data_IF_450183918959
#
_entry.id   IF_450183918959
#
_cell.length_a   1.000
_cell.length_b   1.000
_cell.length_c   1.000
_cell.angle_alpha   90.00
_cell.angle_beta   90.00
_cell.angle_gamma   90.00
#
_symmetry.space_group_name_H-M   'P 1'
#
loop_
_entity.id
_entity.type
_entity.pdbx_description
1 polymer ?
#
# COMPACT_ATOMS: atom_id res chain seq x y z
N UNK A 1 15.25 -5.84 1.41
CA UNK A 1 14.44 -5.72 -0.10
C UNK A 1 14.02 -4.00 -0.41
N UNK A 2 13.33 -3.34 0.18
CA UNK A 2 13.02 -1.74 -0.27
C UNK A 2 14.17 -1.35 0.11
N UNK A 3 14.82 -1.51 0.31
CA UNK A 3 16.71 -0.40 0.40
C UNK A 3 17.35 -1.03 -0.88
N UNK A 4 17.48 -1.95 -0.84
CA UNK A 4 17.98 -2.66 -2.35
C UNK A 4 17.23 -2.22 -3.76
N UNK A 5 16.05 -1.89 -3.45
CA UNK A 5 15.25 -1.37 -4.74
C UNK A 5 15.05 -0.24 -4.95
N UNK A 6 14.99 0.08 -3.82
CA UNK A 6 14.83 1.97 -3.88
C UNK A 6 16.24 2.59 -4.00
N UNK A 7 17.81 1.97 -3.69
CA UNK A 7 18.67 2.57 -4.42
C UNK A 7 19.19 2.04 -5.46
N UNK A 8 18.78 1.10 -6.25
CA UNK A 8 18.51 0.89 -7.84
C UNK A 8 17.65 1.58 -9.11
N UNK A 9 16.73 1.75 -8.16
CA UNK A 9 15.63 2.98 -8.81
C UNK A 9 16.30 4.13 -8.99
N UNK A 10 17.00 4.92 -7.26
CA UNK A 10 17.36 5.41 -7.19
C UNK A 10 18.43 5.96 -8.48
N UNK A 11 19.56 5.19 -8.34
CA UNK A 11 21.03 5.57 -9.24
C UNK A 11 20.12 5.08 -10.99
N UNK A 12 19.27 4.50 -10.96
CA UNK A 12 18.31 4.62 -12.56
C UNK A 12 17.99 5.83 -12.86
N UNK A 13 17.66 6.78 -12.18
CA UNK A 13 16.68 7.84 -12.50
C UNK A 13 17.66 8.94 -12.44
N UNK A 14 19.00 9.18 -11.68
CA UNK A 14 20.03 9.95 -11.52
C UNK A 14 20.89 9.65 -13.10
N UNK A 15 20.96 8.47 -13.95
CA UNK A 15 21.65 8.30 -15.23
C UNK A 15 20.62 8.51 -15.90
N UNK A 16 19.14 8.31 -16.15
CA UNK A 16 18.26 8.60 -16.97
C UNK A 16 18.07 10.16 -16.91
N UNK A 17 18.41 10.75 -16.16
CA UNK A 17 17.60 12.19 -16.15
C UNK A 17 16.53 12.29 -15.75
N UNK A 18 15.59 11.33 -15.23
CA UNK A 18 14.56 11.22 -14.97
C UNK A 18 13.65 11.14 -13.70
N UNK A 19 12.63 12.07 -13.25
CA UNK A 19 12.37 12.02 -11.94
C UNK A 19 11.49 10.79 -11.72
N UNK A 20 11.90 9.90 -10.67
CA UNK A 20 11.14 8.94 -9.78
C UNK A 20 9.84 9.46 -8.86
N UNK A 21 8.86 9.16 -9.28
CA UNK A 21 7.93 9.25 -8.07
C UNK A 21 8.11 8.40 -6.74
N UNK A 22 8.09 9.00 -5.60
CA UNK A 22 8.66 8.33 -4.64
C UNK A 22 7.40 7.45 -4.19
N UNK A 23 6.88 6.84 -4.45
CA UNK A 23 5.81 5.54 -4.64
C UNK A 23 6.60 4.32 -3.28
N UNK A 24 7.77 3.89 -3.92
CA UNK A 24 8.07 2.38 -2.79
C UNK A 24 8.32 3.55 -1.29
N UNK A 25 9.05 4.32 -1.00
CA UNK A 25 9.11 5.65 -0.12
C UNK A 25 7.91 5.65 0.76
N UNK A 26 7.09 6.12 -0.01
CA UNK A 26 5.82 6.16 0.68
C UNK A 26 4.90 4.44 1.26
N UNK A 27 5.28 3.69 0.93
CA UNK A 27 4.62 2.47 1.47
C UNK A 27 5.92 2.07 2.40
N UNK A 28 6.98 2.12 2.65
CA UNK A 28 7.92 2.04 3.44
C UNK A 28 7.50 2.96 4.78
N UNK A 29 7.84 4.41 4.86
CA UNK A 29 7.43 5.36 5.37
C UNK A 29 6.11 4.83 6.67
N UNK A 30 5.08 5.00 5.45
CA UNK A 30 3.83 4.18 6.13
C UNK A 30 4.09 3.20 6.97
N UNK A 31 4.66 2.08 6.59
CA UNK A 31 4.43 0.76 7.09
C UNK A 31 5.22 1.27 8.48
N UNK A 32 6.61 1.77 8.55
CA UNK A 32 7.76 2.18 9.68
C UNK A 32 6.74 2.89 10.91
N UNK A 33 6.05 3.97 10.25
CA UNK A 33 4.98 4.91 11.07
C UNK A 33 4.00 4.51 11.48
N UNK A 34 3.05 3.82 10.79
CA UNK A 34 1.57 3.28 11.42
C UNK A 34 1.69 2.37 12.53
N UNK A 35 0.83 2.67 13.63
CA UNK A 35 0.46 2.32 14.67
C UNK A 35 0.41 0.81 14.75
N UNK A 36 -0.44 0.22 13.88
CA UNK A 36 -0.41 -1.27 14.00
C UNK A 36 -0.25 -1.65 12.83
N UNK A 37 0.83 -2.53 12.95
CA UNK A 37 1.47 -3.37 12.57
C UNK A 37 0.90 -4.41 11.65
N UNK A 38 1.05 -4.80 10.50
CA UNK A 38 0.58 -6.39 9.74
C UNK A 38 1.58 -6.92 10.06
N UNK A 39 1.22 -8.53 10.95
CA UNK A 39 1.78 -9.74 10.87
C UNK A 39 1.23 -10.80 9.84
N UNK A 40 2.30 -10.77 9.21
CA UNK A 40 1.99 -11.71 8.17
C UNK A 40 3.33 -12.78 8.09
N UNK A 41 3.00 -14.12 7.83
CA UNK A 41 1.72 -15.06 7.73
C UNK A 41 0.64 -14.49 9.52
N UNK A 42 -0.15 -14.66 9.67
CA UNK A 42 -1.43 -14.68 11.20
C UNK A 42 -1.00 -15.76 11.44
N UNK A 43 -0.47 -15.43 12.72
CA UNK A 43 -0.67 -17.07 13.46
C UNK A 43 -1.43 -17.73 13.75
N UNK A 44 -2.93 -17.19 13.79
CA UNK A 44 -3.98 -17.84 14.33
C UNK A 44 -4.51 -18.20 12.96
N UNK A 45 -4.29 -18.38 12.13
CA UNK A 45 -5.09 -19.05 10.77
C UNK A 45 -4.51 -20.13 10.01
N UNK A 46 -5.31 -21.06 9.72
CA UNK A 46 -5.21 -22.29 9.18
C UNK A 46 -4.34 -22.39 7.75
N UNK A 47 -3.80 -21.98 6.84
CA UNK A 47 -3.40 -21.75 5.80
C UNK A 47 -3.55 -23.42 5.37
N UNK A 48 -3.46 -24.03 6.02
CA UNK A 48 -3.58 -25.80 5.19
C UNK A 48 -5.14 -25.71 4.73
N UNK A 49 -6.13 -25.36 5.63
CA UNK A 49 -7.42 -25.99 5.03
C UNK A 49 -8.28 -24.65 5.54
N UNK A 50 -8.17 -23.25 4.31
CA UNK A 50 -8.50 -22.03 4.58
C UNK A 50 -9.90 -21.92 4.12
N UNK A 51 -10.99 -21.70 5.20
CA UNK A 51 -12.38 -21.69 4.56
C UNK A 51 -13.17 -21.11 4.88
N UNK A 52 -13.99 -20.49 3.23
CA UNK A 52 -14.86 -19.30 3.10
C UNK A 52 -15.73 -19.40 4.25
N UNK A 53 -16.19 -18.05 4.85
CA UNK A 53 -15.39 -16.33 4.54
C UNK A 53 -14.10 -16.63 4.65
N UNK A 54 -13.80 -17.05 6.12
CA UNK A 54 -12.53 -16.73 6.39
C UNK A 54 -11.33 -16.39 6.25
N UNK A 55 -10.94 -14.99 6.49
CA UNK A 55 -9.13 -15.26 6.03
C UNK A 55 -8.37 -14.00 7.04
N UNK A 56 -6.81 -14.60 6.90
CA UNK A 56 -6.23 -14.46 8.03
C UNK A 56 -6.50 -12.57 8.02
N UNK A 57 -5.68 -12.36 9.41
CA UNK A 57 -6.21 -10.83 9.77
C UNK A 57 -4.61 -9.96 8.60
N UNK A 58 -5.40 -9.07 8.57
CA UNK A 58 -4.97 -7.95 7.73
C UNK A 58 -4.52 -6.37 7.93
N UNK A 59 -4.90 -6.33 8.92
CA UNK A 59 -4.82 -5.19 9.46
C UNK A 59 -3.07 -4.09 9.62
N UNK A 60 -3.60 -3.29 9.43
CA UNK A 60 -1.99 -2.17 8.76
C UNK A 60 -1.76 -2.86 7.60
N UNK A 61 -2.26 -4.07 6.79
CA UNK A 61 -1.12 -3.97 5.72
C UNK A 61 -1.65 -3.00 4.43
N UNK A 62 -0.48 -3.32 3.62
CA UNK A 62 -0.91 -2.12 2.50
C UNK A 62 -0.59 -3.01 1.76
N UNK A 63 -0.52 -3.78 1.42
CA UNK A 63 -0.10 -5.07 -0.05
C UNK A 63 -1.70 -5.76 0.44
N UNK A 64 -2.22 -6.37 -0.83
CA UNK A 64 -3.40 -7.59 -0.77
C UNK A 64 -3.45 -8.65 -0.06
N UNK A 65 -2.58 -9.35 -0.04
CA UNK A 65 -2.08 -10.59 0.87
C UNK A 65 -2.77 -11.86 0.21
N UNK A 66 -3.57 -12.11 1.47
CA UNK A 66 -4.77 -12.87 1.32
C UNK A 66 -6.04 -12.66 0.49
N UNK A 67 -6.39 -13.49 -0.23
CA UNK A 67 -7.96 -13.30 -0.61
C UNK A 67 -8.97 -14.50 -1.05
N UNK A 68 -10.15 -14.96 -0.96
CA UNK A 68 -10.94 -15.52 -1.78
C UNK A 68 -10.63 -15.28 -3.01
N UNK A 69 -10.95 -15.86 -4.01
CA UNK A 69 -11.27 -15.87 -5.43
C UNK A 69 -12.65 -16.97 -5.86
N UNK A 70 -13.50 -16.21 -6.28
CA UNK A 70 -14.44 -17.52 -6.97
C UNK A 70 -14.46 -17.96 -8.17
N UNK A 71 -13.94 -19.26 -8.47
CA UNK A 71 -13.36 -19.52 -10.01
C UNK A 71 -15.12 -19.63 -10.59
N UNK A 72 -14.91 -18.99 -11.76
CA UNK A 72 -15.63 -18.26 -13.12
C UNK A 72 -16.67 -19.60 -13.38
N UNK A 73 -15.78 -20.56 -13.81
CA UNK A 73 -16.24 -21.61 -14.07
C UNK A 73 -16.91 -22.93 -13.27
N UNK A 74 -16.04 -23.07 -12.02
CA UNK A 74 -16.20 -23.83 -11.26
C UNK A 74 -17.33 -23.25 -9.86
N UNK A 75 -17.41 -22.03 -10.01
CA UNK A 75 -17.97 -21.54 -8.39
C UNK A 75 -17.22 -21.95 -7.36
N UNK A 76 -16.20 -22.68 -6.95
CA UNK A 76 -15.39 -23.04 -5.96
C UNK A 76 -14.30 -21.74 -5.72
N UNK A 77 -14.63 -21.83 -4.24
CA UNK A 77 -13.56 -20.69 -4.04
C UNK A 77 -11.75 -21.00 -4.01
N UNK A 78 -11.40 -20.75 -4.03
CA UNK A 78 -10.16 -20.56 -4.43
C UNK A 78 -9.57 -19.64 -3.00
N UNK A 79 -8.89 -19.84 -2.55
CA UNK A 79 -7.54 -19.63 -1.88
C UNK A 79 -6.15 -18.74 -1.91
N UNK A 80 -5.96 -17.60 -2.33
CA UNK A 80 -4.59 -16.99 -3.02
C UNK A 80 -4.05 -15.98 -2.46
N UNK A 81 -2.97 -15.69 -2.77
CA UNK A 81 -1.88 -14.88 -2.07
C UNK A 81 -1.62 -13.74 -3.33
N UNK A 82 -1.94 -12.39 -3.49
CA UNK A 82 -1.54 -11.62 -4.15
C UNK A 82 -0.18 -10.63 -3.16
N UNK A 83 1.24 -10.93 -3.03
CA UNK A 83 1.88 -9.77 -2.40
C UNK A 83 2.72 -8.88 -3.10
N UNK A 84 2.03 -8.45 -4.35
CA UNK A 84 2.39 -7.49 -5.19
C UNK A 84 1.83 -6.05 -5.09
N UNK A 85 0.75 -6.47 -5.37
CA UNK A 85 -0.63 -5.38 -5.66
C UNK A 85 -0.87 -4.58 -4.06
N UNK A 86 -1.13 -3.10 -3.81
CA UNK A 86 -1.34 -2.39 -2.88
C UNK A 86 -2.92 -2.96 -2.57
N UNK A 87 -3.47 -2.96 -1.69
CA UNK A 87 -4.65 -3.29 -1.43
C UNK A 87 -5.37 -1.61 -1.37
N UNK A 88 -6.75 -1.40 -0.94
CA UNK A 88 -7.43 0.20 -1.18
C UNK A 88 -6.39 1.45 0.00
N UNK A 89 -6.17 1.00 0.49
CA UNK A 89 -5.56 1.52 1.95
C UNK A 89 -4.04 1.89 1.12
N UNK A 90 -3.31 1.37 0.62
CA UNK A 90 -2.04 1.33 0.02
C UNK A 90 -2.45 1.88 -1.05
N UNK A 91 -3.54 1.58 -2.23
CA UNK A 91 -3.54 2.25 -3.23
C UNK A 91 -4.12 4.09 -3.12
N UNK A 92 -4.50 4.14 -2.19
CA UNK A 92 -5.17 6.00 -1.33
C UNK A 92 -4.02 6.01 -1.55
N UNK A 93 -2.76 5.83 -0.64
CA UNK A 93 -1.38 6.21 -0.28
C UNK A 93 -0.80 6.83 -1.19
N UNK A 94 -0.73 5.94 -2.32
CA UNK A 94 0.14 5.91 -3.93
C UNK A 94 -0.52 7.05 -4.43
N UNK A 95 -2.00 7.01 -4.46
CA UNK A 95 -2.88 7.84 -5.60
C UNK A 95 -2.19 9.51 -4.73
N UNK A 96 -2.32 9.54 -3.45
CA UNK A 96 -1.95 10.59 -2.88
C UNK A 96 -0.54 11.07 -3.12
N UNK A 97 0.35 10.06 -3.15
CA UNK A 97 1.73 10.15 -3.05
C UNK A 97 2.21 10.61 -4.55
N UNK A 98 1.68 10.08 -5.61
CA UNK A 98 1.59 10.89 -6.98
C UNK A 98 0.69 12.22 -7.65
N UNK A 99 -0.32 12.33 -6.45
CA UNK A 99 -1.16 13.66 -6.67
C UNK A 99 -0.59 14.73 -6.20
N UNK A 100 0.24 14.32 -5.01
CA UNK A 100 1.28 15.72 -4.11
C UNK A 100 2.10 16.20 -4.92
N UNK A 101 2.62 14.78 -5.32
CA UNK A 101 3.79 14.98 -6.57
C UNK A 101 4.15 15.46 -7.61
N UNK A 102 2.95 15.60 -8.54
CA UNK A 102 3.14 15.66 -9.93
C UNK A 102 1.94 17.43 -10.03
N UNK A 103 1.18 17.61 -9.30
CA UNK A 103 0.34 19.02 -9.09
C UNK A 103 0.76 19.75 -8.21
N UNK A 104 1.96 19.40 -6.87
CA UNK A 104 2.20 20.16 -5.82
C UNK A 104 1.37 21.31 -5.44
N UNK A 105 -0.09 20.07 -4.93
CA UNK A 105 -0.94 20.65 -4.07
C UNK A 105 -0.89 20.38 -2.89
N UNK A 106 -1.61 21.11 -1.84
CA UNK A 106 -2.16 20.58 -1.25
C UNK A 106 -3.19 19.34 -1.14
N UNK A 107 -3.11 18.14 -0.30
CA UNK A 107 -4.49 17.54 -0.19
C UNK A 107 -4.60 16.58 1.48
N UNK A 108 -4.62 17.72 2.34
CA UNK A 108 -5.09 17.73 3.38
C UNK A 108 -6.60 17.66 3.85
N UNK A 109 -7.42 18.36 2.60
CA UNK A 109 -8.64 18.79 2.48
C UNK A 109 -9.31 17.30 1.58
N UNK A 110 -8.64 16.56 1.22
CA UNK A 110 -9.61 15.49 0.06
C UNK A 110 -9.96 15.11 0.66
N UNK A 111 -11.94 15.00 0.44
CA UNK A 111 -12.94 14.56 0.78
C UNK A 111 -12.79 13.36 0.15
N UNK A 112 -12.71 12.83 -0.59
CA UNK A 112 -12.80 10.99 -0.79
C UNK A 112 -11.62 10.49 0.04
N UNK A 113 -11.94 9.45 -0.20
CA UNK A 113 -11.47 8.17 0.62
C UNK A 113 -11.84 6.95 0.10
N UNK A 114 -11.52 5.66 0.43
CA UNK A 114 -11.95 4.46 -0.14
C UNK A 114 -12.82 4.16 1.22
N UNK A 115 -14.04 3.18 1.29
CA UNK A 115 -14.97 3.19 2.17
C UNK A 115 -14.45 1.87 3.56
N UNK A 116 -13.45 1.32 2.97
CA UNK A 116 -12.90 0.46 4.11
C UNK A 116 -11.10 1.47 4.67
N UNK A 117 -11.05 2.63 4.66
CA UNK A 117 -10.28 3.04 5.27
C UNK A 117 -11.16 4.52 5.96
N UNK A 118 -10.51 4.34 7.31
CA UNK A 118 -11.58 5.39 8.03
C UNK A 118 -10.85 6.82 7.69
N UNK A 119 -11.47 7.61 8.45
CA UNK A 119 -10.93 9.40 8.32
C UNK A 119 -9.36 9.33 8.90
N UNK A 120 -9.54 8.59 10.27
CA UNK A 120 -8.14 9.31 10.81
C UNK A 120 -7.22 8.23 10.02
N UNK A 121 -7.46 6.98 9.82
CA UNK A 121 -5.86 6.38 8.66
C UNK A 121 -6.14 7.31 7.41
N UNK A 122 -7.37 7.20 6.29
CA UNK A 122 -6.85 8.51 5.46
C UNK A 122 -6.16 10.09 6.15
N UNK A 123 -6.04 10.58 6.65
CA UNK A 123 -5.33 12.04 7.79
C UNK A 123 -3.73 11.40 7.50
N UNK A 124 -4.11 10.04 8.46
CA UNK A 124 -2.19 9.46 8.27
C UNK A 124 -2.08 9.40 7.13
N UNK A 125 -2.41 8.81 6.49
CA UNK A 125 -1.94 8.08 4.79
C UNK A 125 -1.50 9.78 3.81
N UNK A 126 -2.17 10.33 4.11
CA UNK A 126 -2.42 11.71 3.49
C UNK A 126 -0.98 12.24 4.04
N UNK A 127 -0.77 12.44 5.37
CA UNK A 127 0.40 12.89 5.94
C UNK A 127 1.67 12.38 5.42
N UNK A 128 1.70 11.65 5.30
CA UNK A 128 3.38 10.42 4.62
C UNK A 128 3.46 11.20 3.68
N UNK A 129 1.77 10.58 2.43
CA UNK A 129 2.17 11.39 1.08
C UNK A 129 2.42 12.29 0.62
N UNK A 130 2.05 13.25 1.66
CA UNK A 130 2.48 14.74 1.71
C UNK A 130 3.97 14.87 1.80
N UNK A 131 4.45 14.58 2.69
CA UNK A 131 5.84 14.74 3.26
C UNK A 131 6.78 13.91 2.07
N UNK A 132 6.39 12.67 2.02
CA UNK A 132 7.28 12.09 0.63
C UNK A 132 7.36 12.98 -0.24
N UNK A 133 6.17 13.41 -1.40
CA UNK A 133 6.36 13.98 -2.27
C UNK A 133 7.15 15.00 -2.20
N UNK A 134 7.18 15.90 -0.90
CA UNK A 134 7.79 17.21 -0.81
C UNK A 134 9.24 16.74 -0.47
N UNK A 135 10.05 15.66 -0.05
CA UNK A 135 11.39 15.70 -0.11
C UNK A 135 11.73 15.43 -1.36
N UNK A 136 10.88 14.37 -2.11
CA UNK A 136 11.50 13.99 -3.54
C UNK A 136 11.56 15.28 -4.50
N UNK A 137 10.88 16.04 -4.33
CA UNK A 137 10.67 17.14 -5.42
C UNK A 137 11.82 18.11 -4.96
N UNK A 138 13.15 18.30 -3.97
CA UNK A 138 14.46 19.04 -3.59
C UNK A 138 15.15 18.20 -4.85
#
# INVERSE_FOLDING_TARGET
MYEQSGAAYKALSEKLHAPMVPSGEALWTAFQEQLVKNVSPDPNFDYNNPVHPNLPKDEGALIKGYYLRKGAKTQEWKFTFDGIHANSRGEYLLGCTWYAYFFKQDIDDLAWQPKDVTPEDAKFLRSIAKRVAAQAAK
#
